data_IF_658927116871
#
_entry.id   IF_658927116871
#
_cell.length_a   1.000
_cell.length_b   1.000
_cell.length_c   1.000
_cell.angle_alpha   90.00
_cell.angle_beta   90.00
_cell.angle_gamma   90.00
#
_symmetry.space_group_name_H-M   'P 1'
#
loop_
_entity.id
_entity.type
_entity.pdbx_description
1 polymer ?
#
# COMPACT_ATOMS: atom_id res chain seq x y z
N UNK A 1 -3.55 -0.76 -29.44
CA UNK A 1 -3.35 0.16 -28.50
C UNK A 1 -5.15 0.48 -27.89
N UNK A 2 -4.99 0.43 -26.86
CA UNK A 2 -6.26 0.48 -25.78
C UNK A 2 -5.58 2.24 -25.99
N UNK A 3 -6.47 3.19 -26.11
CA UNK A 3 -6.49 4.70 -25.54
C UNK A 3 -8.14 4.80 -24.57
N UNK A 4 -8.43 4.13 -23.52
CA UNK A 4 -9.55 4.43 -22.64
C UNK A 4 -9.24 6.14 -22.38
N UNK A 5 -10.43 6.74 -22.98
CA UNK A 5 -10.73 7.95 -21.79
C UNK A 5 -11.42 7.58 -21.62
N UNK A 6 -11.09 7.82 -19.94
CA UNK A 6 -12.51 7.63 -18.67
C UNK A 6 -11.80 6.47 -17.44
N UNK A 7 -12.34 6.05 -16.71
CA UNK A 7 -12.13 5.38 -15.42
C UNK A 7 -12.07 3.72 -15.59
N UNK A 8 -11.86 3.20 -16.89
CA UNK A 8 -11.35 2.07 -17.40
C UNK A 8 -10.30 1.61 -17.75
N UNK A 9 -9.86 0.57 -17.15
CA UNK A 9 -8.40 -0.02 -16.82
C UNK A 9 -8.36 -1.36 -17.71
N UNK A 10 -7.77 -1.53 -18.61
CA UNK A 10 -7.49 -2.71 -19.53
C UNK A 10 -6.21 -3.48 -18.54
N UNK A 11 -6.26 -5.26 -18.51
CA UNK A 11 -5.41 -5.85 -18.08
C UNK A 11 -4.47 -6.17 -19.48
N UNK A 12 -3.46 -5.83 -19.74
CA UNK A 12 -2.94 -5.82 -21.31
C UNK A 12 -2.67 -7.42 -21.91
N UNK A 13 -3.09 -7.65 -22.85
CA UNK A 13 -2.85 -9.19 -23.38
C UNK A 13 -4.17 -10.22 -23.17
N UNK A 14 -4.86 -9.99 -22.07
CA UNK A 14 -5.99 -10.77 -21.51
C UNK A 14 -7.28 -10.86 -21.77
N UNK A 15 -7.43 -9.97 -22.65
CA UNK A 15 -8.88 -9.44 -23.02
C UNK A 15 -9.80 -8.93 -21.90
N UNK A 16 -9.34 -8.79 -20.61
CA UNK A 16 -9.91 -8.11 -19.57
C UNK A 16 -10.11 -6.53 -19.46
N UNK A 17 -11.19 -5.86 -19.02
CA UNK A 17 -11.63 -4.53 -18.74
C UNK A 17 -12.40 -4.66 -17.35
N UNK A 18 -11.47 -3.45 -16.84
CA UNK A 18 -12.73 -3.21 -15.13
C UNK A 18 -13.29 -1.55 -15.48
N UNK A 19 -14.20 -1.75 -15.54
CA UNK A 19 -15.28 -0.83 -15.39
C UNK A 19 -15.44 0.05 -14.05
N UNK A 20 -16.15 1.13 -13.74
CA UNK A 20 -16.76 1.89 -12.65
C UNK A 20 -18.43 1.42 -12.99
N UNK A 21 -19.26 0.71 -12.07
CA UNK A 21 -20.64 0.41 -12.08
C UNK A 21 -21.26 1.75 -11.88
N UNK A 22 -22.04 2.45 -12.83
CA UNK A 22 -22.56 3.34 -12.34
C UNK A 22 -24.06 3.21 -12.68
N UNK A 23 -25.24 1.97 -12.46
CA UNK A 23 -26.16 1.81 -11.62
C UNK A 23 -25.76 0.99 -10.60
N UNK A 24 -26.98 1.18 -9.36
CA UNK A 24 -26.92 0.30 -8.59
C UNK A 24 -25.94 0.03 -7.14
N UNK A 25 -25.93 -0.76 -6.32
CA UNK A 25 -24.51 -0.83 -5.92
C UNK A 25 -23.34 -0.33 -6.63
N UNK A 26 -22.10 0.91 -5.66
CA UNK A 26 -21.17 0.89 -5.60
C UNK A 26 -20.16 0.05 -5.71
N UNK A 27 -19.40 -0.24 -6.93
CA UNK A 27 -18.55 -1.28 -7.10
C UNK A 27 -17.73 -1.31 -8.95
N UNK A 28 -17.25 -2.21 -9.01
CA UNK A 28 -16.85 -2.75 -10.43
C UNK A 28 -17.31 -3.83 -10.95
N UNK A 29 -17.45 -3.64 -12.32
CA UNK A 29 -17.54 -4.86 -13.17
C UNK A 29 -16.30 -5.24 -14.16
N UNK A 30 -15.78 -6.52 -14.12
CA UNK A 30 -14.54 -6.98 -14.36
C UNK A 30 -15.57 -7.65 -15.94
N UNK A 31 -14.91 -6.91 -17.17
CA UNK A 31 -15.50 -8.00 -18.74
C UNK A 31 -14.09 -8.73 -19.05
N UNK A 32 -15.04 -10.01 -19.47
CA UNK A 32 -13.99 -10.32 -19.94
C UNK A 32 -14.17 -10.21 -21.22
N UNK A 33 -13.72 -9.59 -22.52
CA UNK A 33 -13.55 -9.38 -23.70
C UNK A 33 -13.75 -10.65 -24.79
N UNK A 34 -13.07 -11.99 -24.54
CA UNK A 34 -13.12 -12.50 -24.92
C UNK A 34 -14.05 -13.23 -24.81
N UNK A 35 -14.73 -13.76 -23.96
CA UNK A 35 -16.16 -15.01 -23.45
C UNK A 35 -17.29 -13.73 -23.64
N UNK A 36 -17.26 -12.65 -23.29
CA UNK A 36 -18.35 -11.89 -22.92
C UNK A 36 -19.07 -11.75 -21.45
N UNK A 37 -18.01 -12.33 -20.46
CA UNK A 37 -18.80 -12.48 -19.09
C UNK A 37 -18.23 -11.58 -18.43
N UNK A 38 -19.34 -10.70 -17.50
CA UNK A 38 -19.29 -9.82 -16.73
C UNK A 38 -19.21 -10.26 -15.27
N UNK A 39 -17.87 -10.19 -14.56
CA UNK A 39 -18.07 -10.39 -12.93
C UNK A 39 -17.84 -9.04 -12.02
N UNK A 40 -18.87 -9.67 -11.15
CA UNK A 40 -19.04 -8.56 -10.00
C UNK A 40 -17.89 -8.11 -9.23
N UNK A 41 -17.36 -7.18 -9.10
CA UNK A 41 -16.36 -6.58 -7.67
C UNK A 41 -16.43 -5.96 -6.96
N UNK A 42 -16.42 -5.77 -5.78
CA UNK A 42 -16.48 -4.88 -4.64
C UNK A 42 -15.24 -3.68 -4.84
N UNK A 43 -13.97 -4.13 -5.41
CA UNK A 43 -13.16 -3.46 -5.57
C UNK A 43 -12.02 -3.49 -6.42
N UNK A 44 -11.26 -2.55 -7.14
CA UNK A 44 -9.96 -2.94 -7.74
C UNK A 44 -9.28 -1.72 -7.76
N UNK A 45 -7.73 -2.31 -7.67
CA UNK A 45 -7.12 -1.40 -7.37
C UNK A 45 -5.43 -1.43 -8.60
N UNK A 46 -4.93 -0.51 -8.76
CA UNK A 46 -3.35 -0.54 -9.37
C UNK A 46 -2.53 0.23 -9.18
N UNK A 47 -1.77 -0.89 -8.96
CA UNK A 47 -0.26 0.17 -8.47
C UNK A 47 1.13 -0.13 -9.31
N UNK A 48 1.52 0.44 -10.22
CA UNK A 48 2.71 0.11 -11.14
C UNK A 48 2.55 -1.01 -11.74
N UNK A 49 2.84 -2.56 -11.79
CA UNK A 49 2.91 -3.19 -12.49
C UNK A 49 1.88 -4.59 -12.12
N UNK A 50 1.06 -4.07 -11.42
CA UNK A 50 0.33 -4.91 -10.41
C UNK A 50 -1.23 -4.68 -10.00
N UNK A 51 -2.32 -5.45 -10.31
CA UNK A 51 -3.28 -5.26 -10.38
C UNK A 51 -4.51 -6.00 -9.04
N UNK A 52 -4.96 -5.29 -7.83
CA UNK A 52 -5.85 -5.88 -7.28
C UNK A 52 -7.10 -6.42 -7.82
N UNK A 53 -7.61 -7.33 -7.98
CA UNK A 53 -8.96 -7.68 -7.45
C UNK A 53 -9.87 -8.09 -6.78
N UNK A 54 -10.82 -7.46 -5.98
CA UNK A 54 -11.67 -8.24 -5.21
C UNK A 54 -13.05 -8.29 -5.23
N UNK A 55 -13.23 -9.66 -4.90
CA UNK A 55 -14.71 -10.44 -6.09
C UNK A 55 -15.63 -10.17 -4.65
N UNK A 56 -17.45 -10.43 -4.98
CA UNK A 56 -18.33 -10.02 -4.39
C UNK A 56 -18.84 -11.34 -3.36
N UNK A 57 -17.55 -12.64 -3.94
CA UNK A 57 -18.07 -13.79 -3.25
C UNK A 57 -16.54 -13.61 -2.16
N UNK A 58 -15.60 -12.74 -1.58
CA UNK A 58 -14.48 -12.33 -0.78
C UNK A 58 -13.72 -12.46 -1.50
N UNK A 59 -13.44 -13.70 -2.53
CA UNK A 59 -12.03 -13.88 -3.31
C UNK A 59 -11.16 -12.49 -3.87
N UNK A 60 -10.30 -12.48 -3.54
CA UNK A 60 -8.56 -11.61 -3.38
C UNK A 60 -7.81 -11.83 -4.42
N UNK A 61 -7.79 -11.43 -5.37
CA UNK A 61 -6.59 -11.90 -6.58
C UNK A 61 -5.74 -10.38 -7.01
N UNK A 62 -4.34 -10.84 -7.20
CA UNK A 62 -3.59 -9.42 -7.28
C UNK A 62 -2.88 -10.64 -8.77
N UNK A 63 -2.94 -9.72 -9.63
CA UNK A 63 -1.87 -10.04 -11.24
C UNK A 63 -0.62 -9.09 -11.22
N UNK A 64 0.28 -9.63 -11.72
CA UNK A 64 1.23 -8.70 -12.56
C UNK A 64 0.52 -7.98 -14.18
N UNK A 65 -0.04 -7.03 -14.12
CA UNK A 65 -0.40 -6.54 -15.56
C UNK A 65 0.28 -6.46 -16.79
N UNK A 66 2.20 -7.11 -16.32
CA UNK A 66 2.92 -6.92 -17.57
C UNK A 66 2.75 -8.56 -18.02
N UNK A 67 3.06 -9.45 -17.50
CA UNK A 67 3.40 -11.03 -17.59
C UNK A 67 1.53 -11.77 -17.38
N UNK A 68 0.79 -11.16 -16.88
CA UNK A 68 -0.62 -11.72 -16.39
C UNK A 68 -0.60 -12.36 -15.39
N UNK A 69 0.81 -12.89 -14.62
CA UNK A 69 1.03 -14.18 -13.68
C UNK A 69 0.17 -13.84 -12.45
N UNK A 70 -0.74 -14.61 -11.78
CA UNK A 70 -1.18 -14.41 -10.91
C UNK A 70 0.04 -14.35 -9.40
N UNK A 71 -0.29 -13.68 -8.40
CA UNK A 71 0.45 -13.37 -7.44
C UNK A 71 -0.51 -14.00 -6.20
N UNK A 72 -1.24 -13.27 -6.27
CA UNK A 72 -1.83 -13.39 -5.10
C UNK A 72 -3.26 -14.03 -5.05
N UNK A 73 -4.07 -15.23 -4.73
CA UNK A 73 -5.20 -15.98 -5.27
C UNK A 73 -5.70 -16.26 -3.29
N UNK A 74 -6.31 -15.59 -2.85
CA UNK A 74 -6.83 -15.77 -1.40
C UNK A 74 -8.18 -15.13 -1.01
N UNK A 75 -8.51 -15.82 0.13
CA UNK A 75 -10.38 -15.50 0.19
C UNK A 75 -10.37 -14.59 1.72
N UNK A 76 -11.13 -13.08 1.94
CA UNK A 76 -11.24 -12.74 2.94
C UNK A 76 -12.46 -12.89 3.67
N UNK A 77 -12.45 -13.06 4.39
CA UNK A 77 -13.69 -13.71 5.71
C UNK A 77 -14.39 -12.47 5.73
N UNK A 78 -15.59 -12.35 4.77
CA UNK A 78 -16.31 -11.32 5.67
C UNK A 78 -17.14 -11.04 6.80
N UNK A 79 -17.26 -10.00 7.62
CA UNK A 79 -17.15 -10.17 9.37
C UNK A 79 -19.03 -9.65 8.79
N UNK A 80 -19.95 -9.84 9.60
CA UNK A 80 -21.48 -9.46 9.51
C UNK A 80 -21.40 -8.23 10.12
N UNK A 81 -22.35 -7.21 9.57
CA UNK A 81 -22.24 -5.62 9.73
C UNK A 81 -21.19 -4.80 9.68
N UNK A 82 -20.19 -5.74 8.73
CA UNK A 82 -19.03 -4.87 7.82
C UNK A 82 -19.23 -4.76 6.93
N UNK A 83 -18.98 -3.79 5.94
CA UNK A 83 -17.87 -3.89 4.46
C UNK A 83 -16.65 -3.75 4.48
N UNK A 84 -15.93 -4.38 3.32
CA UNK A 84 -14.97 -4.69 3.13
C UNK A 84 -14.62 -3.12 1.94
N UNK A 85 -13.88 -2.21 3.19
CA UNK A 85 -13.42 -1.40 1.92
C UNK A 85 -11.95 -1.59 1.02
N UNK A 86 -11.43 -1.15 -0.10
CA UNK A 86 -10.63 -1.31 -0.26
C UNK A 86 -9.97 0.06 -0.10
N UNK A 87 -8.47 0.34 -0.10
CA UNK A 87 -7.37 -0.71 0.02
C UNK A 87 -6.72 -0.09 -0.71
N UNK A 88 -5.68 -0.34 -0.53
CA UNK A 88 -4.38 0.29 -1.89
C UNK A 88 -3.65 -1.85 -1.98
N UNK A 89 -3.30 -1.86 -3.23
CA UNK A 89 -2.51 -2.66 -3.72
C UNK A 89 -1.50 -2.24 -3.54
N UNK A 90 -0.24 -2.55 -2.97
CA UNK A 90 0.99 -2.46 -2.08
C UNK A 90 2.27 -2.53 -3.42
N UNK A 91 2.02 -3.61 -4.04
CA UNK A 91 3.17 -4.14 -5.09
C UNK A 91 3.32 -5.32 -4.42
N UNK A 92 4.08 -6.35 -4.93
CA UNK A 92 4.80 -7.63 -4.74
C UNK A 92 3.39 -8.37 -4.32
N UNK A 93 2.06 -8.14 -4.33
CA UNK A 93 1.13 -8.99 -4.21
C UNK A 93 0.45 -8.34 -2.72
N UNK A 94 1.25 -7.84 -2.30
CA UNK A 94 0.20 -7.30 -1.34
C UNK A 94 -1.13 -6.36 -0.87
N UNK A 95 -1.90 -6.36 -0.06
CA UNK A 95 -3.41 -5.61 -0.23
C UNK A 95 -3.98 -5.61 1.07
N UNK A 96 -4.13 -3.94 1.27
CA UNK A 96 -4.41 -3.53 2.03
C UNK A 96 -5.92 -3.70 2.47
N UNK A 97 -6.62 -3.71 3.67
CA UNK A 97 -7.94 -4.20 3.80
C UNK A 97 -8.37 -3.17 4.75
N UNK A 98 -9.50 -2.30 4.93
CA UNK A 98 -9.84 -1.74 5.96
C UNK A 98 -11.79 -2.50 6.04
N UNK A 99 -11.96 -2.73 7.10
CA UNK A 99 -13.39 -3.52 7.45
C UNK A 99 -13.66 -2.29 7.97
N UNK A 100 -14.89 -1.41 7.38
CA UNK A 100 -15.83 -0.50 7.96
C UNK A 100 -17.32 -1.04 8.50
N UNK A 101 -17.74 -0.37 9.14
CA UNK A 101 -18.99 -0.49 10.07
C UNK A 101 -19.94 0.15 9.05
N UNK A 102 -20.51 -0.11 8.46
CA UNK A 102 -22.06 -0.29 7.99
C UNK A 102 -23.01 1.15 8.09
N UNK A 103 -22.94 1.48 9.19
CA UNK A 103 -23.60 2.33 9.51
C UNK A 103 -22.81 3.51 10.01
N UNK A 104 -22.13 4.06 10.22
CA UNK A 104 -21.18 4.80 10.55
C UNK A 104 -19.87 4.98 9.77
N UNK A 105 -19.49 4.17 8.40
CA UNK A 105 -18.29 3.94 7.99
C UNK A 105 -17.07 4.13 8.70
N UNK A 106 -16.78 3.97 10.23
CA UNK A 106 -15.48 4.04 10.73
C UNK A 106 -14.84 2.28 10.66
N UNK A 107 -13.88 2.96 10.45
CA UNK A 107 -12.93 1.70 10.05
C UNK A 107 -12.57 0.63 11.45
N UNK A 108 -13.27 -0.53 11.39
CA UNK A 108 -13.18 -1.30 12.49
C UNK A 108 -11.84 -2.16 12.50
N UNK A 109 -11.29 -2.72 11.61
CA UNK A 109 -10.28 -3.63 11.51
C UNK A 109 -9.34 -2.87 10.14
N UNK A 110 -8.22 -3.41 10.49
CA UNK A 110 -7.20 -2.66 9.27
C UNK A 110 -6.30 -4.49 9.20
N UNK A 111 -6.22 -4.62 7.91
CA UNK A 111 -6.15 -5.86 7.73
C UNK A 111 -5.02 -5.86 6.31
N UNK A 112 -3.75 -6.81 6.19
CA UNK A 112 -2.96 -7.02 4.68
C UNK A 112 -3.23 -8.61 4.38
N UNK A 113 -3.36 -8.69 3.62
CA UNK A 113 -3.52 -10.03 2.48
C UNK A 113 -1.95 -10.19 1.55
N UNK A 114 -1.45 -10.83 1.60
CA UNK A 114 -0.08 -11.23 0.86
C UNK A 114 -0.29 -12.46 0.25
N UNK A 115 0.34 -12.86 -0.93
CA UNK A 115 0.54 -14.35 -1.69
C UNK A 115 0.15 -15.84 -0.71
N UNK A 116 0.51 -15.51 0.65
CA UNK A 116 0.30 -16.89 1.63
C UNK A 116 -1.65 -16.68 2.23
N UNK A 117 -1.82 -15.60 2.01
CA UNK A 117 -2.70 -14.61 2.61
C UNK A 117 -3.07 -14.03 3.29
N UNK A 118 -4.13 -14.12 4.75
CA UNK A 118 -3.72 -13.40 5.95
C UNK A 118 -2.53 -12.81 6.13
N UNK A 119 -1.79 -11.96 6.25
CA UNK A 119 -0.21 -11.59 6.67
C UNK A 119 -0.32 -10.87 7.80
N UNK A 120 -0.80 -9.92 7.93
CA UNK A 120 -0.82 -9.06 9.41
C UNK A 120 -2.64 -8.44 9.66
N UNK A 121 -2.87 -8.66 10.87
CA UNK A 121 -4.52 -8.01 11.48
C UNK A 121 -3.55 -6.97 12.15
N UNK A 122 -3.81 -5.51 11.71
CA UNK A 122 -3.22 -4.31 12.67
C UNK A 122 -4.24 -3.62 13.31
N UNK A 123 -5.49 -4.56 12.92
CA UNK A 123 -6.17 -4.07 13.80
C UNK A 123 -6.28 -3.39 15.38
N UNK A 124 -5.26 -4.18 16.25
CA UNK A 124 -5.14 -3.19 17.71
C UNK A 124 -4.38 -2.57 17.64
N UNK A 125 -3.48 -1.56 16.37
CA UNK A 125 -2.76 -0.73 16.25
C UNK A 125 -3.85 0.68 16.27
N UNK A 126 -5.07 0.57 15.33
CA UNK A 126 -5.69 2.10 14.71
C UNK A 126 -5.71 2.56 16.12
N UNK A 127 -5.94 2.55 17.80
CA UNK A 127 -5.73 3.54 18.96
C UNK A 127 -4.34 4.42 19.35
N UNK A 128 -3.24 3.82 18.23
CA UNK A 128 -2.12 4.69 18.63
C UNK A 128 -1.91 5.13 17.45
N UNK A 129 -1.71 4.58 16.32
CA UNK A 129 -1.74 5.54 15.23
C UNK A 129 -2.88 6.02 14.58
N UNK A 130 -2.83 7.43 14.09
CA UNK A 130 -3.83 7.64 13.54
C UNK A 130 -3.60 7.65 11.51
N UNK A 131 -2.63 7.08 11.30
CA UNK A 131 -2.78 6.22 9.92
C UNK A 131 -1.17 5.32 10.02
N UNK A 132 -1.66 4.13 9.20
CA UNK A 132 -0.94 2.78 9.40
C UNK A 132 -0.64 2.45 7.87
N UNK A 133 0.09 2.66 7.51
CA UNK A 133 0.45 2.24 5.72
C UNK A 133 2.07 1.22 5.82
N UNK A 134 1.88 0.45 4.39
CA UNK A 134 2.53 -0.41 4.12
C UNK A 134 3.99 0.76 3.53
N UNK A 135 5.20 0.25 4.01
CA UNK A 135 6.52 0.59 3.98
C UNK A 135 6.97 0.09 2.89
N UNK A 136 7.45 -0.87 2.86
CA UNK A 136 8.12 -2.04 1.90
C UNK A 136 8.55 -3.67 2.23
N UNK A 137 8.87 -4.19 1.33
CA UNK A 137 9.08 -6.19 1.55
C UNK A 137 10.63 -5.47 2.27
N UNK A 138 11.19 -6.66 3.35
CA UNK A 138 12.29 -6.86 3.51
C UNK A 138 12.58 -7.92 2.35
N UNK A 139 14.19 -8.49 2.58
CA UNK A 139 14.67 -9.35 1.46
C UNK A 139 14.03 -11.11 1.56
N UNK A 140 13.42 -10.96 3.03
CA UNK A 140 13.07 -12.30 2.93
C UNK A 140 11.36 -12.55 2.84
N UNK A 141 10.80 -10.97 1.92
CA UNK A 141 9.47 -11.56 1.77
C UNK A 141 8.30 -11.15 3.08
N UNK A 142 9.07 -10.62 4.03
CA UNK A 142 8.01 -10.03 5.36
C UNK A 142 7.72 -8.16 4.95
N UNK A 143 6.45 -7.97 5.28
CA UNK A 143 5.91 -6.83 5.19
C UNK A 143 6.64 -6.26 6.31
N UNK A 144 7.00 -4.93 6.23
CA UNK A 144 7.02 -3.85 7.25
C UNK A 144 5.99 -2.26 6.67
N UNK A 145 5.83 -1.72 8.30
CA UNK A 145 4.48 -1.02 8.23
C UNK A 145 5.48 0.36 8.99
N UNK A 146 4.74 1.54 8.48
CA UNK A 146 4.80 2.56 9.10
C UNK A 146 3.69 3.70 9.70
N UNK A 147 3.72 3.55 11.02
CA UNK A 147 2.94 3.77 12.00
C UNK A 147 3.22 5.15 12.44
N UNK A 148 1.79 6.13 11.87
CA UNK A 148 2.09 7.80 11.94
C UNK A 148 1.66 8.00 13.74
N UNK A 149 2.11 8.46 14.42
CA UNK A 149 1.55 8.79 15.91
C UNK A 149 0.89 10.84 15.77
N UNK A 150 -0.65 10.92 16.60
CA UNK A 150 -1.05 12.10 16.48
C UNK A 150 -0.08 13.31 16.70
N UNK A 151 1.09 12.77 18.25
CA UNK A 151 1.67 13.50 18.66
C UNK A 151 3.19 12.70 18.92
N UNK A 152 4.18 13.28 18.82
CA UNK A 152 5.07 13.04 19.04
C UNK A 152 5.15 11.81 20.54
N UNK A 153 6.17 11.02 20.30
CA UNK A 153 6.08 9.98 21.72
C UNK A 153 7.16 10.86 22.40
N UNK A 154 7.43 10.17 23.82
CA UNK A 154 8.35 10.55 25.09
C UNK A 154 9.60 10.90 24.06
N UNK A 155 10.30 10.21 22.87
CA UNK A 155 11.19 10.14 22.88
C UNK A 155 11.44 10.89 21.25
N UNK A 156 10.56 11.49 20.98
CA UNK A 156 10.50 12.59 19.42
C UNK A 156 10.31 12.08 18.48
N UNK A 157 9.57 10.91 18.64
CA UNK A 157 9.33 9.81 17.23
C UNK A 157 7.88 10.45 16.99
N UNK A 158 7.64 10.31 15.87
CA UNK A 158 6.45 10.47 15.07
C UNK A 158 6.09 9.75 14.11
N UNK A 159 7.03 8.76 13.88
CA UNK A 159 6.66 7.66 12.91
C UNK A 159 8.28 6.71 13.55
N UNK A 160 6.90 5.23 13.80
CA UNK A 160 7.33 4.04 14.17
C UNK A 160 7.23 2.85 12.91
N UNK A 161 8.24 2.50 12.62
CA UNK A 161 8.38 0.94 11.58
C UNK A 161 8.21 -0.45 12.36
N UNK A 162 7.32 -0.58 12.26
CA UNK A 162 6.00 -1.97 12.50
C UNK A 162 6.59 -3.42 11.52
N UNK A 163 6.34 -4.78 12.22
CA UNK A 163 6.54 -5.74 11.69
C UNK A 163 5.55 -5.98 11.21
N UNK A 164 5.25 -7.45 10.41
CA UNK A 164 3.70 -7.91 10.44
C UNK A 164 2.92 -8.32 11.13
N UNK A 165 3.71 -8.55 12.50
CA UNK A 165 3.01 -8.30 13.62
C UNK A 165 2.47 -7.16 14.40
N UNK A 166 2.90 -6.22 13.79
CA UNK A 166 2.68 -4.90 14.40
C UNK A 166 3.80 -4.18 15.88
N UNK A 167 4.85 -5.18 15.89
CA UNK A 167 5.86 -4.83 17.03
C UNK A 167 6.59 -3.80 16.06
N UNK A 168 6.96 -3.37 17.35
CA UNK A 168 7.99 -2.13 17.05
C UNK A 168 9.33 -2.45 16.01
N UNK A 169 9.93 -2.52 15.06
CA UNK A 169 10.96 -3.09 14.52
C UNK A 169 12.60 -2.01 14.77
N UNK A 170 12.28 -0.61 14.60
CA UNK A 170 12.67 0.53 14.92
C UNK A 170 11.97 2.11 14.95
N UNK A 171 12.61 2.77 16.09
CA UNK A 171 11.51 4.14 16.19
C UNK A 171 12.81 5.08 15.97
N UNK A 172 11.86 6.29 16.52
CA UNK A 172 12.70 7.82 16.58
C UNK A 172 12.59 8.06 15.26
N UNK A 173 11.61 7.91 14.24
CA UNK A 173 11.75 8.41 12.91
C UNK A 173 10.66 9.79 13.17
N UNK A 174 11.08 10.84 12.67
CA UNK A 174 9.92 11.80 12.32
C UNK A 174 9.22 11.49 10.78
N UNK A 175 9.42 10.67 10.10
CA UNK A 175 8.73 10.17 9.16
C UNK A 175 9.61 9.21 8.26
N UNK A 176 9.16 8.09 7.70
CA UNK A 176 9.16 7.18 6.79
C UNK A 176 7.84 7.29 5.35
N UNK A 177 8.43 6.49 4.46
CA UNK A 177 7.65 6.36 3.23
C UNK A 177 8.48 5.72 2.46
N UNK A 178 8.25 4.96 1.47
CA UNK A 178 8.45 3.99 0.55
C UNK A 178 8.57 5.16 -0.75
N UNK A 179 9.14 5.64 -1.61
CA UNK A 179 8.97 6.68 -2.35
C UNK A 179 8.94 6.15 -3.67
N UNK A 180 7.40 5.79 -4.65
CA UNK A 180 7.46 5.79 -5.73
C UNK A 180 7.40 7.44 -6.48
N UNK A 181 8.82 7.72 -6.32
CA UNK A 181 8.94 8.96 -7.27
C UNK A 181 8.86 8.35 -8.68
N UNK A 182 7.38 8.95 -9.55
CA UNK A 182 7.41 8.97 -11.19
C UNK A 182 8.31 9.59 -11.93
N UNK A 183 9.18 10.42 -11.33
CA UNK A 183 9.93 11.02 -11.64
C UNK A 183 11.74 10.69 -11.34
N UNK A 184 12.47 9.61 -12.40
CA UNK A 184 13.31 9.21 -12.16
C UNK A 184 14.51 8.67 -11.17
N UNK A 185 14.39 8.41 -10.17
CA UNK A 185 14.92 7.57 -8.91
C UNK A 185 13.78 6.61 -8.47
N UNK A 186 14.15 5.27 -8.88
CA UNK A 186 13.56 4.03 -8.24
C UNK A 186 14.88 4.04 -7.43
N UNK A 187 14.15 4.26 -5.88
CA UNK A 187 15.08 3.33 -4.80
C UNK A 187 15.78 2.15 -5.30
N UNK A 188 16.12 1.86 -4.71
CA UNK A 188 16.94 0.38 -4.46
C UNK A 188 15.71 -0.41 -4.11
N UNK A 189 16.32 -1.81 -4.21
CA UNK A 189 14.62 -2.86 -3.74
C UNK A 189 15.25 -2.63 -2.00
N UNK A 190 14.26 -3.01 -1.33
CA UNK A 190 14.13 -2.99 -0.18
C UNK A 190 15.08 -1.60 0.63
N UNK A 191 14.83 -0.82 0.78
CA UNK A 191 15.16 0.53 0.48
C UNK A 191 13.86 1.77 0.55
N UNK A 192 14.13 2.24 1.78
CA UNK A 192 12.66 3.64 2.23
C UNK A 192 13.74 4.58 2.73
N UNK A 193 13.21 5.95 2.67
CA UNK A 193 13.43 7.03 2.89
C UNK A 193 13.16 7.25 4.26
N UNK A 194 13.80 7.70 5.11
CA UNK A 194 13.78 8.41 6.30
C UNK A 194 14.01 9.36 7.14
N UNK A 195 13.47 10.44 7.98
CA UNK A 195 14.16 11.32 8.48
C UNK A 195 14.13 10.95 10.23
N UNK A 196 15.49 10.80 10.79
CA UNK A 196 15.95 10.97 12.37
C UNK A 196 16.44 12.11 12.80
N UNK A 197 15.90 13.21 13.51
CA UNK A 197 16.20 14.35 14.15
C UNK A 197 16.38 15.15 12.63
N UNK A 198 18.07 15.73 12.58
CA UNK A 198 18.31 16.09 11.36
C UNK A 198 18.99 15.36 10.66
N UNK A 199 18.63 14.27 10.16
CA UNK A 199 19.74 13.71 8.88
C UNK A 199 18.25 13.05 8.32
N UNK A 200 18.26 12.86 7.24
CA UNK A 200 17.59 12.50 6.20
C UNK A 200 18.07 11.26 4.94
N UNK A 201 17.82 10.67 4.40
CA UNK A 201 17.98 9.95 3.47
C UNK A 201 17.34 8.65 3.20
N UNK A 202 18.59 7.73 2.69
CA UNK A 202 17.95 6.42 2.48
C UNK A 202 18.06 5.43 3.17
N UNK A 203 17.27 4.43 4.44
CA UNK A 203 17.43 3.28 5.27
C UNK A 203 17.47 2.11 4.58
N UNK A 204 17.30 0.81 5.10
CA UNK A 204 17.57 -0.64 4.31
C UNK A 204 16.37 -1.03 5.83
N UNK A 205 15.97 -2.13 5.57
CA UNK A 205 14.79 -2.66 6.44
C UNK A 205 15.67 -3.59 7.56
N UNK A 206 16.53 -2.94 7.95
CA UNK A 206 17.85 -3.09 9.00
C UNK A 206 17.61 -2.00 9.79
N UNK A 207 17.30 -0.44 9.41
CA UNK A 207 17.29 0.27 10.02
C UNK A 207 18.66 1.15 10.00
N UNK A 208 19.65 0.46 9.62
CA UNK A 208 20.79 1.10 8.99
C UNK A 208 21.18 2.38 7.78
N UNK A 209 21.46 3.63 7.65
CA UNK A 209 21.46 4.55 6.63
C UNK A 209 22.98 3.67 5.61
N UNK A 210 22.04 4.06 4.40
CA UNK A 210 22.90 3.71 3.52
C UNK A 210 23.35 5.10 2.69
N UNK A 211 22.63 5.93 3.01
CA UNK A 211 23.08 7.03 2.26
C UNK A 211 21.74 8.31 3.94
N UNK A 212 22.81 9.11 3.84
CA UNK A 212 21.93 10.47 5.06
C UNK A 212 22.85 11.58 4.48
N UNK A 213 21.84 12.84 4.87
CA UNK A 213 22.51 13.98 4.69
C UNK A 213 21.86 14.75 5.98
N UNK A 214 22.71 15.23 6.50
CA UNK A 214 22.14 16.81 6.92
C UNK A 214 21.05 18.06 6.52
N UNK A 215 19.93 18.20 7.03
CA UNK A 215 19.09 19.33 6.81
C UNK A 215 20.09 20.56 6.45
N UNK A 216 21.09 21.07 7.53
CA UNK A 216 21.75 21.97 7.54
C UNK A 216 22.90 22.16 6.86
N UNK A 217 23.34 20.90 5.91
CA UNK A 217 24.34 20.89 4.82
C UNK A 217 23.89 21.41 3.39
N UNK A 218 22.08 21.40 3.19
CA UNK A 218 21.75 22.11 2.03
C UNK A 218 21.48 23.57 2.30
N UNK A 219 21.56 24.27 3.62
CA UNK A 219 21.23 25.71 4.28
C UNK A 219 22.90 26.27 3.66
N UNK A 220 24.17 25.49 4.05
CA UNK A 220 25.37 26.56 3.57
C UNK A 220 25.38 25.65 1.96
N UNK A 221 25.20 25.01 1.05
CA UNK A 221 25.23 25.03 0.00
C UNK A 221 24.42 26.48 -0.86
N UNK A 222 23.16 27.07 -0.66
CA UNK A 222 22.75 28.16 -1.09
C UNK A 222 23.54 29.28 -0.68
N UNK A 223 23.81 29.25 0.39
CA UNK A 223 24.86 30.58 0.71
C UNK A 223 25.85 30.78 -0.06
N UNK A 224 26.63 29.43 -0.33
CA UNK A 224 27.69 29.78 -1.41
C UNK A 224 27.70 29.92 -2.84
N UNK A 225 26.16 29.90 -3.19
CA UNK A 225 25.93 30.68 -4.41
C UNK A 225 25.20 31.90 -4.96
N UNK A 226 25.63 32.92 -3.52
CA UNK A 226 24.77 33.84 -3.95
C UNK A 226 25.89 35.06 -4.00
N UNK A 227 27.02 34.78 -5.23
CA UNK A 227 27.52 35.85 -6.04
C UNK A 227 27.88 35.85 -7.59
#
# INVERSE_FOLDING_TARGET
SCSLVGSEMCIRDRGYVVTWRTSGDFGYDLHDLVTGEVTPLYASSVMSDTIALYYEDGRLKVFNTETGDLITDTTVEPVEGQQSVMMDNKGDGYVWLELRDNDNFETTATRVYGPEGLVSDLTHLQDKYYALNYLITTPEGRPLYCGNANAPSSNGSMCDVLDENGNIVFYGLGSCYSYYDNSLNQLPEHVFVAKRGFYYGWMDTNGKWLYCQSIFSSINADDEMGY
#
